data_IF_363194028155
#
_entry.id   IF_363194028155
#
_cell.length_a   1.000
_cell.length_b   1.000
_cell.length_c   1.000
_cell.angle_alpha   90.00
_cell.angle_beta   90.00
_cell.angle_gamma   90.00
#
_symmetry.space_group_name_H-M   'P 1'
#
loop_
_entity.id
_entity.type
_entity.pdbx_description
1 polymer ?
#
# COMPACT_ATOMS: atom_id res chain seq x y z
N UNK A 1 -33.34 -27.51 -11.38
CA UNK A 1 -33.86 -25.75 -11.64
C UNK A 1 -33.04 -24.90 -10.28
N UNK A 2 -31.81 -25.36 -9.48
CA UNK A 2 -31.19 -24.92 -8.15
C UNK A 2 -29.86 -24.65 -8.21
N UNK A 3 -29.44 -23.58 -9.12
CA UNK A 3 -28.50 -23.50 -9.31
C UNK A 3 -28.05 -21.82 -9.05
N UNK A 4 -28.85 -21.04 -9.55
CA UNK A 4 -29.00 -19.70 -9.57
C UNK A 4 -29.30 -19.04 -8.43
N UNK A 5 -30.16 -19.36 -7.40
CA UNK A 5 -30.22 -18.85 -5.55
C UNK A 5 -28.88 -18.79 -5.00
N UNK A 6 -27.58 -19.86 -5.06
CA UNK A 6 -26.89 -20.35 -4.26
C UNK A 6 -25.52 -18.87 -5.53
N UNK A 7 -25.77 -18.69 -6.14
CA UNK A 7 -24.91 -17.85 -6.82
C UNK A 7 -25.21 -15.97 -6.69
N UNK A 8 -26.58 -15.75 -6.29
CA UNK A 8 -27.18 -14.66 -6.18
C UNK A 8 -26.45 -14.60 -4.67
N UNK A 9 -26.73 -15.40 -3.81
CA UNK A 9 -26.51 -15.55 -2.59
C UNK A 9 -24.89 -15.31 -2.49
N UNK A 10 -24.50 -15.25 -2.94
CA UNK A 10 -22.82 -15.32 -3.02
C UNK A 10 -22.18 -14.50 -3.35
N UNK A 11 -22.95 -13.57 -4.20
CA UNK A 11 -22.24 -12.10 -5.15
C UNK A 11 -22.92 -11.25 -3.55
N UNK A 12 -24.45 -11.69 -3.28
CA UNK A 12 -24.56 -10.55 -2.08
C UNK A 12 -24.25 -10.54 -1.00
N UNK A 13 -23.67 -11.70 -0.17
CA UNK A 13 -22.12 -11.29 0.72
C UNK A 13 -21.39 -10.53 0.25
N UNK A 14 -20.56 -11.40 -0.99
CA UNK A 14 -19.36 -10.55 -0.76
C UNK A 14 -19.40 -9.29 -1.29
N UNK A 15 -20.84 -8.49 -1.75
CA UNK A 15 -20.41 -7.09 -1.77
C UNK A 15 -20.97 -6.75 -0.76
N UNK A 16 -22.12 -7.44 0.06
CA UNK A 16 -21.85 -6.73 1.90
C UNK A 16 -20.14 -6.51 2.53
N UNK A 17 -19.60 -8.00 1.48
CA UNK A 17 -18.03 -7.83 2.51
C UNK A 17 -17.38 -6.15 2.13
N UNK A 18 -17.42 -6.34 0.61
CA UNK A 18 -16.91 -5.31 0.02
C UNK A 18 -17.55 -3.77 0.48
N UNK A 19 -18.54 -3.44 1.34
CA UNK A 19 -19.58 -2.35 2.00
C UNK A 19 -18.87 -2.21 2.98
N UNK A 20 -18.56 -3.57 3.67
CA UNK A 20 -18.00 -3.40 5.54
C UNK A 20 -16.33 -2.89 5.22
N UNK A 21 -15.72 -3.37 3.93
CA UNK A 21 -14.28 -3.19 3.98
C UNK A 21 -13.94 -1.32 3.88
N UNK A 22 -14.76 -1.02 1.97
CA UNK A 22 -14.66 0.05 2.53
C UNK A 22 -15.11 1.44 2.79
N UNK A 23 -15.94 0.99 3.56
CA UNK A 23 -17.03 2.20 4.73
C UNK A 23 -17.32 2.21 6.11
N UNK A 24 -16.68 0.48 6.26
CA UNK A 24 -16.65 0.27 7.75
C UNK A 24 -18.10 0.46 8.30
N UNK A 25 -19.19 0.06 7.56
CA UNK A 25 -20.47 -0.06 7.44
C UNK A 25 -21.36 -0.79 7.04
N UNK A 26 -22.44 -1.50 6.83
CA UNK A 26 -23.60 -2.24 6.25
C UNK A 26 -23.90 -0.84 4.53
N UNK A 27 -23.89 -1.57 3.69
CA UNK A 27 -24.57 -0.63 2.15
C UNK A 27 -25.74 -0.81 2.09
N UNK A 28 -26.35 0.66 2.06
CA UNK A 28 -27.91 0.69 1.77
C UNK A 28 -28.85 -0.25 0.75
N UNK A 29 -29.43 -1.07 1.70
CA UNK A 29 -29.67 -2.24 0.27
C UNK A 29 -30.29 -1.85 -0.75
N UNK A 30 -30.53 -0.94 -1.27
CA UNK A 30 -31.29 -0.49 -2.70
C UNK A 30 -29.47 -0.69 -3.57
N UNK A 31 -28.50 -0.24 -2.91
CA UNK A 31 -27.63 0.00 -3.65
C UNK A 31 -26.56 -1.16 -3.63
N UNK A 32 -26.86 -2.20 -3.22
CA UNK A 32 -26.51 -3.54 -2.66
C UNK A 32 -27.36 -4.48 -3.94
N UNK A 33 -28.27 -4.57 -3.62
CA UNK A 33 -29.60 -4.95 -4.68
C UNK A 33 -29.21 -4.56 -5.78
N UNK A 34 -28.77 -3.19 -5.96
CA UNK A 34 -28.64 -2.43 -7.76
C UNK A 34 -26.98 -3.17 -8.27
N UNK A 35 -26.29 -3.38 -7.06
CA UNK A 35 -24.95 -3.91 -7.73
C UNK A 35 -25.36 -5.34 -7.95
N UNK A 36 -25.68 -6.20 -7.11
CA UNK A 36 -26.05 -7.95 -7.14
C UNK A 36 -26.69 -7.91 -8.48
N UNK A 37 -28.23 -7.25 -8.94
CA UNK A 37 -28.37 -7.07 -9.75
C UNK A 37 -27.40 -6.52 -11.40
N UNK A 38 -26.70 -5.79 -11.35
CA UNK A 38 -25.90 -5.43 -12.23
C UNK A 38 -24.54 -6.50 -12.40
N UNK A 39 -24.34 -7.29 -11.76
CA UNK A 39 -23.47 -8.46 -11.89
C UNK A 39 -24.06 -10.00 -12.21
N UNK A 40 -25.27 -10.29 -11.78
CA UNK A 40 -26.06 -11.03 -11.89
C UNK A 40 -26.68 -10.89 -13.98
N UNK A 41 -26.83 -9.54 -13.85
CA UNK A 41 -26.96 -9.09 -15.66
C UNK A 41 -25.83 -9.21 -16.22
N UNK A 42 -24.99 -9.66 -15.89
CA UNK A 42 -23.54 -9.28 -16.67
C UNK A 42 -23.27 -7.56 -16.95
N UNK A 43 -23.74 -7.01 -16.83
CA UNK A 43 -23.37 -5.68 -16.85
C UNK A 43 -22.52 -5.27 -16.22
N UNK A 44 -21.96 -5.51 -15.27
CA UNK A 44 -20.36 -5.34 -13.82
C UNK A 44 -20.54 -6.63 -13.98
N UNK A 45 -19.21 -7.04 -14.33
CA UNK A 45 -18.01 -7.92 -14.44
C UNK A 45 -17.67 -7.65 -12.53
N UNK A 46 -17.53 -8.86 -12.06
CA UNK A 46 -17.44 -9.11 -10.61
C UNK A 46 -15.84 -8.95 -10.02
N UNK A 47 -15.36 -8.66 -10.83
CA UNK A 47 -13.80 -8.28 -10.82
C UNK A 47 -14.02 -6.44 -10.76
N UNK A 48 -14.98 -5.70 -11.50
CA UNK A 48 -14.86 -4.48 -11.23
C UNK A 48 -16.12 -4.07 -10.28
N UNK A 49 -16.48 -4.93 -9.14
CA UNK A 49 -17.57 -4.30 -8.09
C UNK A 49 -16.75 -4.13 -7.39
N UNK A 50 -15.49 -3.95 -6.28
CA UNK A 50 -14.88 -3.40 -5.59
C UNK A 50 -14.38 -2.11 -6.33
N UNK A 51 -14.23 -1.70 -7.42
CA UNK A 51 -13.63 -0.04 -8.30
C UNK A 51 -15.29 0.82 -8.02
N UNK A 52 -16.52 -0.41 -8.43
CA UNK A 52 -17.59 0.43 -8.59
C UNK A 52 -18.04 0.61 -7.41
N UNK A 53 -17.98 0.26 -6.01
CA UNK A 53 -18.43 0.23 -4.98
C UNK A 53 -17.54 1.69 -4.33
N UNK A 54 -15.92 1.29 -4.33
CA UNK A 54 -15.30 2.53 -4.21
C UNK A 54 -15.64 3.79 -4.95
N UNK A 55 -16.50 3.84 -5.95
CA UNK A 55 -16.60 5.10 -6.70
C UNK A 55 -17.77 5.70 -5.78
N UNK A 56 -18.58 4.85 -5.68
CA UNK A 56 -19.99 5.73 -4.32
C UNK A 56 -19.71 6.73 -3.28
N UNK A 57 -18.31 7.05 -2.83
CA UNK A 57 -18.01 7.75 -2.08
C UNK A 57 -17.62 8.88 -3.19
N UNK A 58 -17.60 8.80 -4.22
CA UNK A 58 -17.44 10.47 -5.64
C UNK A 58 -18.84 10.60 -5.56
N UNK A 59 -20.02 9.80 -5.43
CA UNK A 59 -21.26 9.97 -6.17
C UNK A 59 -21.87 10.89 -4.73
N UNK A 60 -22.04 9.83 -3.85
CA UNK A 60 -23.12 10.03 -2.67
C UNK A 60 -21.91 10.25 -1.41
N UNK A 61 -20.93 12.10 -1.26
CA UNK A 61 -20.13 11.77 -0.68
C UNK A 61 -20.23 11.81 1.33
N UNK A 62 -21.60 12.61 1.05
CA UNK A 62 -22.78 12.53 2.41
C UNK A 62 -23.31 11.04 3.26
N UNK A 63 -22.75 10.58 2.11
CA UNK A 63 -23.54 8.90 2.18
C UNK A 63 -22.15 8.33 2.84
N UNK A 64 -21.32 8.18 2.10
CA UNK A 64 -20.30 6.79 1.52
C UNK A 64 -18.76 7.75 1.87
N UNK A 65 -18.34 7.44 3.50
CA UNK A 65 -16.87 8.25 3.47
C UNK A 65 -15.90 7.34 2.89
N UNK A 66 -15.32 6.80 1.89
CA UNK A 66 -14.22 6.33 1.78
C UNK A 66 -13.16 5.76 3.05
N UNK A 67 -12.88 4.51 3.78
CA UNK A 67 -12.17 4.20 4.80
C UNK A 67 -10.75 3.45 4.35
N UNK A 68 -10.88 2.56 3.29
CA UNK A 68 -10.28 1.95 2.41
C UNK A 68 -9.74 1.71 1.26
N UNK A 69 -8.83 2.33 0.30
CA UNK A 69 -9.08 1.93 -0.99
C UNK A 69 -9.09 0.32 -1.50
N UNK A 70 -8.87 0.66 -2.85
CA UNK A 70 -9.30 -0.67 -3.64
C UNK A 70 -7.67 -1.36 -3.98
N UNK A 71 -7.13 -2.59 -3.25
CA UNK A 71 -6.10 -3.24 -3.39
C UNK A 71 -5.33 -3.11 -4.89
N UNK A 72 -3.97 -2.95 -4.97
CA UNK A 72 -3.71 -2.52 -6.21
C UNK A 72 -3.59 -3.70 -7.40
N UNK A 73 -3.67 -5.15 -6.83
CA UNK A 73 -3.17 -5.78 -7.69
C UNK A 73 -4.98 -6.25 -8.10
N UNK A 74 -5.89 -5.49 -7.27
CA UNK A 74 -7.53 -5.66 -8.43
C UNK A 74 -7.35 -4.55 -9.28
N UNK A 75 -7.02 -2.91 -9.27
CA UNK A 75 -6.34 -2.05 -9.79
C UNK A 75 -5.54 -2.59 -11.27
N UNK A 76 -4.64 -3.38 -11.17
CA UNK A 76 -4.18 -3.89 -12.05
C UNK A 76 -4.78 -5.00 -13.29
N UNK A 77 -5.94 -6.05 -12.79
CA UNK A 77 -6.28 -6.37 -12.85
C UNK A 77 -7.62 -5.99 -14.13
N UNK A 78 -7.72 -4.96 -13.21
CA UNK A 78 -9.21 -4.23 -14.03
C UNK A 78 -8.63 -3.38 -15.10
N UNK A 79 -7.57 -2.31 -14.74
CA UNK A 79 -6.93 -1.96 -16.05
C UNK A 79 -6.15 -3.12 -17.02
N UNK A 80 -6.12 -4.02 -16.85
CA UNK A 80 -5.32 -5.17 -18.01
C UNK A 80 -6.65 -5.67 -18.79
N UNK A 81 -8.09 -5.96 -18.26
CA UNK A 81 -9.54 -6.27 -18.72
C UNK A 81 -9.65 -5.50 -19.69
N UNK A 82 -9.66 -3.84 -19.10
CA UNK A 82 -9.88 -2.70 -19.87
C UNK A 82 -9.28 -2.40 -21.24
N UNK A 83 -8.01 -2.72 -21.46
CA UNK A 83 -7.24 -2.72 -22.54
C UNK A 83 -7.14 -3.47 -23.74
N UNK A 84 -7.84 -4.78 -23.45
CA UNK A 84 -8.27 -5.52 -24.42
C UNK A 84 -10.00 -5.03 -25.11
N UNK A 85 -10.52 -4.01 -25.14
CA UNK A 85 -11.64 -4.00 -25.48
C UNK A 85 -12.12 -2.32 -25.88
N UNK A 86 -10.52 -1.85 -26.37
CA UNK A 86 -11.16 -0.34 -26.50
C UNK A 86 -10.26 0.12 -28.49
N UNK A 87 -10.39 -0.40 -29.03
CA UNK A 87 -9.82 0.14 -30.58
C UNK A 87 -10.71 0.22 -31.00
N UNK A 88 -11.33 1.26 -31.12
CA UNK A 88 -11.83 2.36 -32.16
C UNK A 88 -12.46 4.28 -31.86
N UNK A 89 -11.75 4.87 -32.27
CA UNK A 89 -12.92 6.18 -32.60
C UNK A 89 -11.93 7.70 -32.10
N UNK A 90 -11.06 8.07 -32.86
CA UNK A 90 -10.97 9.14 -33.39
C UNK A 90 -11.60 10.33 -32.54
N UNK A 91 -10.72 11.93 -32.15
CA UNK A 91 -11.32 13.23 -31.69
C UNK A 91 -11.59 13.85 -30.34
N UNK A 92 -10.96 14.78 -30.14
CA UNK A 92 -10.36 16.23 -30.59
C UNK A 92 -10.40 16.74 -29.14
N UNK A 93 -9.34 18.19 -29.13
CA UNK A 93 -9.00 19.34 -28.94
C UNK A 93 -9.72 19.67 -27.56
N UNK A 94 -9.12 20.14 -26.61
CA UNK A 94 -8.71 21.72 -26.37
C UNK A 94 -7.94 21.93 -24.40
N UNK A 95 -7.19 23.02 -24.77
CA UNK A 95 -6.87 24.12 -23.57
C UNK A 95 -7.44 23.81 -22.35
N UNK A 96 -5.80 24.07 -21.48
CA UNK A 96 -5.68 24.82 -20.41
C UNK A 96 -6.35 26.14 -19.69
N UNK A 97 -6.33 26.65 -18.79
CA UNK A 97 -5.51 26.57 -17.46
C UNK A 97 -5.91 27.02 -16.29
N UNK A 98 -4.82 26.56 -15.13
CA UNK A 98 -4.69 27.08 -14.14
C UNK A 98 -5.92 27.90 -12.84
N UNK A 99 -5.67 27.60 -11.46
CA UNK A 99 -5.74 28.42 -10.64
C UNK A 99 -5.02 28.08 -9.10
N UNK A 100 -4.40 28.96 -8.60
CA UNK A 100 -3.49 28.76 -7.72
C UNK A 100 -3.47 29.54 -6.57
N UNK A 101 -3.56 28.95 -5.09
CA UNK A 101 -3.33 30.11 -3.73
C UNK A 101 -3.14 28.94 -2.77
N UNK A 102 -2.28 28.49 -1.58
CA UNK A 102 -1.33 29.51 -0.70
C UNK A 102 -2.13 30.62 0.41
N UNK A 103 -1.40 29.65 1.19
CA UNK A 103 -1.02 30.04 2.31
C UNK A 103 -1.41 29.19 3.76
N UNK A 104 -0.14 28.50 4.40
CA UNK A 104 0.56 29.22 5.83
C UNK A 104 -0.22 29.45 7.07
N UNK A 105 0.59 28.32 7.65
CA UNK A 105 0.92 28.89 9.58
C UNK A 105 1.61 27.69 9.99
N UNK A 106 2.40 28.31 11.17
CA UNK A 106 3.32 27.99 11.61
C UNK A 106 3.69 27.43 12.44
N UNK A 107 5.02 26.42 13.21
CA UNK A 107 5.82 25.83 14.20
C UNK A 107 5.08 25.86 15.19
N UNK A 108 5.35 24.29 15.75
CA UNK A 108 5.69 24.54 17.13
C UNK A 108 6.70 22.91 17.61
N UNK A 109 7.91 23.38 17.77
CA UNK A 109 8.57 22.08 17.90
C UNK A 109 8.26 21.27 19.43
N UNK A 110 8.45 20.03 19.21
CA UNK A 110 9.00 19.22 20.21
C UNK A 110 9.23 17.58 19.59
N UNK A 111 10.80 17.21 20.21
CA UNK A 111 11.41 16.22 20.03
C UNK A 111 10.51 14.92 20.14
N UNK A 112 10.36 13.91 19.30
CA UNK A 112 10.33 12.51 19.13
C UNK A 112 10.71 11.85 18.14
N UNK A 113 11.57 10.75 18.40
CA UNK A 113 12.14 10.02 17.40
C UNK A 113 10.62 9.14 16.68
N UNK A 114 10.41 9.28 15.65
CA UNK A 114 9.48 8.42 15.21
C UNK A 114 10.04 8.22 13.54
N UNK A 115 9.72 7.51 13.07
CA UNK A 115 10.35 7.12 11.54
C UNK A 115 9.56 7.92 10.08
N UNK A 116 10.40 9.13 10.60
CA UNK A 116 9.26 10.35 9.18
C UNK A 116 9.98 9.53 7.53
N UNK A 117 8.94 8.95 7.35
CA UNK A 117 9.25 8.76 5.86
C UNK A 117 9.85 10.35 5.12
N UNK A 118 11.33 10.16 4.91
CA UNK A 118 11.75 10.83 4.24
C UNK A 118 10.96 11.22 3.04
N UNK A 119 9.98 12.34 3.13
CA UNK A 119 9.36 12.58 1.38
C UNK A 119 10.73 13.09 0.79
N UNK A 120 11.51 11.60 -0.39
CA UNK A 120 12.08 12.27 -1.56
C UNK A 120 11.54 13.39 -2.56
N UNK A 121 12.62 14.13 -2.74
CA UNK A 121 12.24 15.19 -3.91
C UNK A 121 12.23 14.61 -5.06
N UNK A 122 13.00 13.65 -5.49
CA UNK A 122 13.21 13.14 -6.92
C UNK A 122 13.06 11.63 -7.17
N UNK A 123 12.77 11.06 -5.97
CA UNK A 123 12.20 9.09 -5.59
C UNK A 123 11.00 9.54 -5.48
N UNK A 124 10.79 8.36 -6.39
CA UNK A 124 8.98 7.96 -5.66
C UNK A 124 9.18 6.62 -5.58
N UNK A 125 8.76 6.89 -4.30
CA UNK A 125 8.33 5.22 -3.32
C UNK A 125 7.44 4.32 -3.70
N UNK A 126 6.43 4.74 -4.52
CA UNK A 126 5.57 4.06 -5.34
C UNK A 126 5.94 3.09 -6.56
N UNK A 127 6.74 4.26 -7.53
CA UNK A 127 7.19 3.57 -8.68
C UNK A 127 9.00 3.07 -8.66
N UNK A 128 9.38 2.76 -7.51
CA UNK A 128 10.46 2.98 -7.08
C UNK A 128 11.67 3.34 -7.96
N UNK A 129 11.47 4.78 -8.75
CA UNK A 129 11.92 5.05 -9.75
C UNK A 129 12.45 6.71 -9.33
N UNK A 130 13.63 7.01 -9.73
CA UNK A 130 14.30 8.78 -9.92
C UNK A 130 13.30 9.47 -11.15
N UNK A 131 12.81 10.26 -10.59
CA UNK A 131 12.04 11.09 -11.50
C UNK A 131 13.13 12.03 -11.98
N UNK A 132 14.05 11.79 -13.06
CA UNK A 132 14.98 12.47 -13.63
C UNK A 132 14.77 13.63 -14.75
N UNK A 133 13.24 13.65 -15.10
CA UNK A 133 13.00 14.88 -15.64
C UNK A 133 12.25 15.89 -14.94
N UNK A 134 12.27 15.77 -13.86
CA UNK A 134 11.51 16.65 -13.02
C UNK A 134 12.85 17.50 -12.81
N UNK A 135 14.21 16.63 -12.32
CA UNK A 135 15.54 17.33 -12.17
C UNK A 135 15.92 17.85 -13.29
N UNK A 136 15.94 17.35 -14.34
CA UNK A 136 15.86 18.13 -15.77
C UNK A 136 15.06 19.62 -15.72
N UNK A 137 13.91 19.43 -15.36
CA UNK A 137 13.32 20.58 -15.65
C UNK A 137 13.48 22.09 -14.61
N UNK A 138 14.39 21.43 -13.42
CA UNK A 138 14.63 22.35 -12.37
C UNK A 138 15.90 23.24 -12.61
N UNK A 139 16.20 24.30 -12.28
CA UNK A 139 17.77 25.06 -12.63
C UNK A 139 18.64 24.14 -12.19
N UNK A 140 19.66 23.67 -12.64
CA UNK A 140 20.36 22.76 -12.29
C UNK A 140 21.74 23.61 -11.54
N UNK A 141 21.35 23.92 -9.99
CA UNK A 141 22.29 24.32 -9.02
C UNK A 141 23.07 23.10 -8.66
N UNK A 142 23.96 23.77 -7.52
CA UNK A 142 24.48 22.69 -6.61
C UNK A 142 23.52 22.59 -5.56
N UNK A 143 22.34 23.23 -5.29
CA UNK A 143 21.72 22.80 -4.36
C UNK A 143 20.93 21.48 -4.64
N UNK A 144 20.06 21.67 -5.80
CA UNK A 144 19.28 20.64 -6.44
C UNK A 144 20.48 19.48 -6.29
N UNK A 145 21.28 19.71 -7.59
CA UNK A 145 22.16 18.63 -7.74
C UNK A 145 22.75 17.79 -6.60
N UNK A 146 22.99 18.66 -5.33
CA UNK A 146 23.36 17.92 -3.60
C UNK A 146 21.78 17.32 -3.51
N UNK A 147 20.71 18.02 -3.34
CA UNK A 147 19.86 17.19 -2.81
C UNK A 147 19.76 15.07 -3.84
N UNK A 148 19.55 15.90 -5.08
CA UNK A 148 19.39 14.59 -6.10
C UNK A 148 20.59 13.22 -5.61
N UNK A 149 22.02 14.14 -5.27
CA UNK A 149 22.61 13.29 -5.13
C UNK A 149 22.59 12.35 -3.58
N UNK A 150 22.24 13.30 -2.82
CA UNK A 150 21.87 12.49 -1.57
C UNK A 150 20.62 11.59 -1.47
N UNK A 151 19.86 11.71 -1.97
CA UNK A 151 18.72 10.91 -2.47
C UNK A 151 18.61 9.97 -2.88
N UNK A 152 19.69 9.65 -4.56
CA UNK A 152 20.42 8.47 -4.94
C UNK A 152 20.87 7.71 -3.78
N UNK A 153 22.24 8.45 -2.77
CA UNK A 153 22.80 7.51 -1.87
C UNK A 153 21.92 6.61 -0.75
N UNK A 154 20.95 7.80 -0.79
CA UNK A 154 20.63 7.51 0.70
C UNK A 154 19.56 6.02 0.63
N UNK A 155 18.34 6.25 -1.27
CA UNK A 155 18.17 5.06 -1.50
C UNK A 155 18.51 3.89 -2.18
N UNK A 156 20.00 3.84 -2.48
CA UNK A 156 20.85 2.74 -3.08
C UNK A 156 21.31 2.49 -2.04
N UNK A 157 22.15 2.96 -0.99
CA UNK A 157 22.95 2.72 -0.27
C UNK A 157 22.36 2.80 1.23
N UNK A 158 21.59 2.73 1.41
CA UNK A 158 20.55 3.56 2.91
C UNK A 158 21.34 4.10 4.25
N UNK A 159 22.54 5.25 3.30
CA UNK A 159 23.11 6.30 4.19
C UNK A 159 23.73 7.02 3.58
N UNK A 160 24.24 8.33 4.02
CA UNK A 160 24.36 9.74 3.37
C UNK A 160 25.81 9.50 2.54
N UNK A 161 25.95 10.02 1.33
CA UNK A 161 27.65 9.43 0.92
C UNK A 161 28.61 9.79 1.13
N UNK A 162 29.28 9.11 0.99
CA UNK A 162 30.81 10.09 2.01
C UNK A 162 31.20 11.81 0.76
N UNK A 163 31.54 12.39 1.71
CA UNK A 163 31.68 13.83 1.19
C UNK A 163 32.43 13.83 -0.22
N UNK A 164 33.78 13.00 -0.21
CA UNK A 164 34.12 13.59 -1.65
C UNK A 164 33.27 12.95 -2.88
N UNK A 165 32.92 11.88 -3.09
CA UNK A 165 32.06 11.13 -3.94
C UNK A 165 30.65 12.03 -4.17
N UNK A 166 29.90 12.45 -3.23
CA UNK A 166 29.20 13.60 -3.08
C UNK A 166 29.46 14.59 -3.59
N UNK A 167 30.47 15.23 -3.46
CA UNK A 167 31.22 16.64 -3.88
C UNK A 167 31.45 16.54 -5.69
N UNK A 168 31.66 15.53 -5.36
CA UNK A 168 32.42 15.09 -7.15
C UNK A 168 31.45 15.16 -8.07
N UNK A 169 30.23 14.22 -7.59
CA UNK A 169 28.72 13.95 -8.26
C UNK A 169 28.15 14.97 -8.27
N UNK A 170 28.02 16.05 -8.00
CA UNK A 170 27.31 17.18 -7.73
C UNK A 170 28.28 18.05 -8.56
N UNK A 171 29.32 18.28 -8.59
CA UNK A 171 30.46 18.89 -9.51
C UNK A 171 29.96 18.37 -11.01
N UNK A 172 29.66 17.40 -10.97
CA UNK A 172 29.85 17.01 -12.47
C UNK A 172 28.45 16.33 -12.97
N UNK A 173 26.92 16.72 -12.33
CA UNK A 173 25.87 17.59 -12.40
C UNK A 173 25.63 18.55 -12.75
N UNK A 174 26.29 19.67 -12.08
CA UNK A 174 26.07 21.04 -12.30
C UNK A 174 27.36 21.95 -14.01
N UNK A 175 28.13 21.31 -13.46
CA UNK A 175 28.68 21.56 -14.93
C UNK A 175 28.64 20.60 -16.25
N UNK A 176 27.47 19.67 -16.17
CA UNK A 176 26.98 19.11 -16.93
C UNK A 176 27.79 17.78 -18.13
N UNK A 177 29.41 17.56 -17.20
CA UNK A 177 29.86 16.39 -17.35
C UNK A 177 29.05 15.17 -17.15
N UNK A 178 28.34 15.06 -16.51
CA UNK A 178 27.32 13.27 -15.77
C UNK A 178 25.72 14.36 -16.60
N UNK A 179 25.48 13.17 -17.07
CA UNK A 179 23.72 13.06 -16.40
C UNK A 179 23.27 13.08 -15.67
N UNK A 180 21.88 13.18 -15.30
CA UNK A 180 20.95 12.21 -13.91
C UNK A 180 21.53 10.61 -14.18
N UNK A 181 21.59 10.25 -15.34
CA UNK A 181 21.50 8.89 -15.27
C UNK A 181 22.57 8.50 -14.97
N UNK A 182 23.75 8.95 -15.50
CA UNK A 182 25.25 8.74 -15.09
C UNK A 182 25.11 8.79 -13.88
N UNK A 183 25.07 9.64 -13.40
CA UNK A 183 25.26 10.00 -11.26
C UNK A 183 24.23 8.63 -10.98
N UNK A 184 23.47 8.10 -11.62
CA UNK A 184 22.55 7.03 -10.65
C UNK A 184 22.96 5.96 -11.09
N UNK A 185 24.06 5.52 -12.02
CA UNK A 185 24.49 4.46 -12.49
C UNK A 185 25.60 4.31 -11.80
N UNK A 186 26.48 4.89 -11.07
CA UNK A 186 27.48 5.29 -10.31
C UNK A 186 26.94 5.15 -8.97
N UNK A 187 26.34 5.74 -8.66
CA UNK A 187 25.88 5.20 -7.15
C UNK A 187 25.67 3.71 -7.47
N UNK A 188 24.78 3.30 -7.95
CA UNK A 188 23.71 1.91 -8.08
C UNK A 188 24.79 0.98 -8.20
N UNK A 189 25.38 1.24 -9.06
CA UNK A 189 26.58 0.03 -9.19
C UNK A 189 27.80 0.22 -8.12
N UNK A 190 27.74 0.97 -7.39
CA UNK A 190 29.10 1.25 -5.96
C UNK A 190 28.80 -0.42 -4.91
N UNK A 191 29.70 -0.13 -4.75
CA UNK A 191 29.87 -1.87 -4.07
C UNK A 191 28.72 -1.83 -2.91
N UNK A 192 29.04 -0.77 -1.81
CA UNK A 192 28.10 0.04 -1.49
C UNK A 192 26.73 -0.41 -1.50
N UNK A 193 26.04 -0.05 -2.44
CA UNK A 193 24.56 0.19 -3.22
C UNK A 193 24.39 -1.42 -3.31
N UNK A 194 25.35 -2.06 -3.58
CA UNK A 194 25.31 -3.57 -3.79
C UNK A 194 24.88 -4.63 -3.13
N UNK A 195 25.64 -4.21 -1.79
CA UNK A 195 25.58 -4.75 -0.30
C UNK A 195 24.55 -4.27 -0.04
N UNK A 196 24.22 -3.07 0.45
CA UNK A 196 22.99 -2.54 0.69
C UNK A 196 21.54 -3.15 -0.13
N UNK A 197 21.74 -3.32 -1.55
CA UNK A 197 20.92 -4.13 -2.00
C UNK A 197 20.09 -5.80 -1.43
N UNK A 198 21.55 -6.38 -1.21
CA UNK A 198 21.27 -8.09 -0.91
C UNK A 198 20.75 -8.17 0.08
N UNK A 199 21.28 -6.98 1.43
CA UNK A 199 20.78 -7.05 2.97
C UNK A 199 19.03 -6.49 2.53
N UNK A 200 18.92 -5.22 1.65
CA UNK A 200 17.56 -5.29 1.53
C UNK A 200 16.44 -6.50 1.05
N UNK A 201 17.08 -7.23 0.09
CA UNK A 201 16.22 -8.17 0.19
C UNK A 201 16.41 -9.04 0.65
N UNK A 202 17.36 -9.89 1.85
CA UNK A 202 17.33 -11.09 2.75
C UNK A 202 16.47 -10.04 4.05
N UNK A 203 15.90 -8.74 4.46
CA UNK A 203 15.29 -8.14 5.01
C UNK A 203 13.57 -8.16 4.68
N UNK A 204 12.98 -8.11 3.01
CA UNK A 204 11.66 -8.04 2.21
C UNK A 204 11.64 -9.98 2.93
N UNK A 205 12.79 -10.92 2.22
CA UNK A 205 12.53 -12.78 2.57
C UNK A 205 12.31 -12.27 3.98
N UNK A 206 12.92 -11.96 4.92
CA UNK A 206 12.75 -12.60 6.20
C UNK A 206 11.47 -12.03 6.45
N UNK A 207 10.95 -11.14 6.07
CA UNK A 207 9.32 -10.14 6.42
C UNK A 207 8.45 -11.05 5.44
N UNK A 208 8.69 -11.48 4.30
CA UNK A 208 7.53 -12.17 4.01
C UNK A 208 7.31 -13.93 4.65
N UNK A 209 8.66 -14.20 5.41
CA UNK A 209 8.71 -15.32 6.35
C UNK A 209 7.46 -15.14 7.30
N UNK A 210 8.01 -13.95 7.83
CA UNK A 210 7.29 -13.62 8.95
C UNK A 210 5.94 -13.74 9.46
N UNK A 211 5.70 -12.84 7.85
CA UNK A 211 4.14 -12.51 7.59
C UNK A 211 3.34 -14.05 7.51
N UNK A 212 3.71 -15.09 6.87
CA UNK A 212 3.72 -16.18 6.70
C UNK A 212 3.35 -16.91 7.60
N UNK A 213 4.40 -16.63 8.65
CA UNK A 213 4.69 -17.65 9.97
C UNK A 213 3.26 -16.89 10.87
N UNK A 214 2.79 -15.96 11.24
CA UNK A 214 2.39 -14.76 12.04
C UNK A 214 0.68 -15.55 10.96
N UNK A 215 0.56 -15.51 9.68
CA UNK A 215 -0.32 -15.94 9.14
C UNK A 215 -0.67 -17.28 9.94
N UNK A 216 0.25 -18.44 9.66
CA UNK A 216 -0.39 -19.91 10.50
C UNK A 216 -0.96 -19.94 11.10
N UNK A 217 -0.01 -18.96 12.49
CA UNK A 217 -0.41 -18.71 13.92
C UNK A 217 -1.88 -18.40 14.03
N UNK A 218 -2.36 -17.57 13.72
CA UNK A 218 -3.48 -16.94 13.77
C UNK A 218 -4.63 -18.35 13.00
N UNK A 219 -3.99 -18.30 11.64
CA UNK A 219 -5.08 -19.91 11.79
C UNK A 219 -4.97 -21.19 12.26
N UNK A 220 -4.32 -21.44 12.87
CA UNK A 220 -4.14 -22.77 14.10
C UNK A 220 -4.87 -22.33 15.29
N UNK A 221 -4.80 -21.21 15.80
CA UNK A 221 -5.21 -20.65 17.49
C UNK A 221 -6.82 -20.25 17.07
N UNK A 222 -7.26 -19.24 16.20
CA UNK A 222 -8.12 -18.79 15.84
C UNK A 222 -9.37 -19.24 14.81
N UNK A 223 -8.77 -20.11 13.83
CA UNK A 223 -9.32 -21.13 13.20
C UNK A 223 -9.02 -20.23 12.07
N UNK A 224 -9.38 -21.61 10.38
CA UNK A 224 -9.32 -21.42 9.49
C UNK A 224 -9.96 -20.23 8.53
N UNK A 225 -11.42 -19.54 9.31
CA UNK A 225 -11.91 -18.35 9.25
C UNK A 225 -11.53 -17.27 9.47
N UNK A 226 -10.72 -17.18 10.54
CA UNK A 226 -9.94 -15.90 11.14
C UNK A 226 -9.16 -14.88 10.63
N UNK A 227 -9.84 -14.07 10.37
CA UNK A 227 -8.68 -12.76 9.42
C UNK A 227 -7.90 -12.19 10.28
N UNK A 228 -6.22 -12.35 10.53
CA UNK A 228 -5.61 -11.59 11.22
C UNK A 228 -5.49 -10.07 10.98
N UNK A 229 -5.72 -8.96 11.77
CA UNK A 229 -5.76 -7.81 11.71
C UNK A 229 -4.48 -7.50 11.36
N UNK A 230 -4.06 -6.28 10.24
CA UNK A 230 -3.26 -6.11 9.70
C UNK A 230 -2.42 -4.93 10.65
N UNK A 231 -2.36 -4.32 11.70
CA UNK A 231 -2.26 -3.91 13.15
C UNK A 231 -1.49 -4.82 13.52
N UNK A 232 -1.84 -5.93 14.17
CA UNK A 232 -1.06 -7.04 14.37
C UNK A 232 -0.31 -7.67 13.99
N UNK A 233 -0.49 -8.18 12.52
CA UNK A 233 0.50 -8.65 11.28
C UNK A 233 2.15 -7.93 11.26
N UNK A 234 1.60 -6.33 11.02
CA UNK A 234 2.91 -5.66 11.00
C UNK A 234 3.28 -5.60 12.43
N UNK A 235 2.93 -5.67 13.23
CA UNK A 235 3.63 -5.33 14.72
C UNK A 235 4.48 -6.64 14.75
N UNK A 236 3.71 -7.82 14.71
CA UNK A 236 4.67 -9.70 14.99
C UNK A 236 5.45 -9.65 13.99
N UNK A 237 5.30 -9.34 12.78
CA UNK A 237 6.32 -9.58 11.46
C UNK A 237 7.21 -8.42 11.81
N UNK A 238 7.31 -7.13 12.72
CA UNK A 238 8.39 -6.39 13.07
C UNK A 238 8.94 -6.63 13.70
N UNK A 239 8.83 -7.36 15.17
CA UNK A 239 8.92 -7.63 15.95
C UNK A 239 10.40 -9.09 15.66
N UNK A 240 10.04 -9.95 14.89
CA UNK A 240 10.59 -11.02 13.81
C UNK A 240 11.91 -10.18 12.93
N UNK A 241 11.15 -9.21 12.20
CA UNK A 241 12.06 -9.03 11.51
C UNK A 241 13.48 -7.70 12.17
N UNK A 242 13.40 -7.20 12.45
CA UNK A 242 13.96 -6.39 14.01
C UNK A 242 15.34 -7.13 14.39
N UNK A 243 14.34 -7.72 14.91
CA UNK A 243 15.60 -8.48 16.00
C UNK A 243 16.45 -9.46 15.10
N UNK A 244 17.68 -9.54 15.70
CA UNK A 244 18.40 -10.71 15.42
C UNK A 244 17.95 -11.85 15.66
N UNK A 245 17.32 -12.07 17.07
CA UNK A 245 17.63 -13.14 17.47
C UNK A 245 15.80 -13.25 18.09
N UNK A 246 14.82 -13.20 17.27
CA UNK A 246 13.40 -12.89 17.55
C UNK A 246 12.79 -14.39 18.63
N UNK A 247 12.54 -13.73 19.90
CA UNK A 247 11.92 -14.92 20.61
C UNK A 247 10.18 -15.03 19.92
N UNK A 248 10.56 -16.04 19.36
CA UNK A 248 9.03 -17.05 18.73
C UNK A 248 8.48 -17.29 19.31
N UNK A 249 8.67 -18.18 20.89
CA UNK A 249 7.98 -18.38 22.04
C UNK A 249 6.86 -17.50 22.46
N UNK A 250 7.59 -16.26 22.70
CA UNK A 250 6.86 -15.09 23.09
C UNK A 250 5.58 -14.64 22.33
N UNK A 251 6.20 -14.42 21.00
CA UNK A 251 4.84 -14.44 20.46
C UNK A 251 4.08 -15.13 19.81
N UNK A 252 4.42 -16.63 19.86
CA UNK A 252 3.17 -17.61 19.71
C UNK A 252 2.27 -17.82 21.03
N UNK A 253 3.04 -17.41 22.59
CA UNK A 253 2.07 -17.61 23.38
C UNK A 253 1.19 -16.11 23.52
N UNK A 254 1.42 -14.77 23.47
CA UNK A 254 0.42 -13.70 23.05
C UNK A 254 -0.35 -13.75 22.11
N UNK A 255 -0.32 -14.33 21.22
CA UNK A 255 -1.46 -15.07 20.11
C UNK A 255 -1.89 -16.32 20.51
N UNK A 256 -2.03 -16.97 21.41
CA UNK A 256 -2.27 -17.78 22.10
C UNK A 256 -3.36 -17.24 23.50
N UNK A 257 -2.83 -16.44 23.82
CA UNK A 257 -3.69 -15.71 25.02
C UNK A 257 -4.58 -14.98 24.57
N UNK A 258 -4.72 -14.03 23.37
CA UNK A 258 -5.51 -13.37 22.69
C UNK A 258 -6.72 -14.17 22.33
N UNK A 259 -5.93 -15.35 21.65
CA UNK A 259 -7.34 -16.43 20.64
C UNK A 259 -7.78 -17.22 22.19
N UNK A 260 -7.60 -17.48 23.16
CA UNK A 260 -8.10 -18.06 24.80
C UNK A 260 -8.88 -16.76 24.55
N UNK A 261 -8.86 -15.56 24.91
CA UNK A 261 -9.88 -14.63 25.24
C UNK A 261 -10.71 -14.27 24.09
N UNK A 262 -11.01 -14.58 23.03
CA UNK A 262 -11.45 -14.64 21.81
C UNK A 262 -12.53 -15.76 21.89
N UNK A 263 -12.15 -16.76 22.64
CA UNK A 263 -13.59 -18.01 22.70
C UNK A 263 -14.46 -17.37 23.60
N UNK A 264 -15.51 -17.04 23.43
CA UNK A 264 -16.89 -16.96 24.16
C UNK A 264 -17.26 -18.62 24.33
N UNK A 265 -17.22 -18.83 25.74
CA UNK A 265 -18.25 -19.80 26.29
C UNK A 265 -19.51 -19.71 26.15
N UNK A 266 -20.34 -20.51 25.88
CA UNK A 266 -21.85 -20.62 26.16
C UNK A 266 -22.19 -20.62 27.40
N UNK A 267 -22.59 -19.64 28.16
CA UNK A 267 -22.92 -19.79 29.60
C UNK A 267 -24.17 -21.06 29.40
N UNK A 268 -23.98 -21.99 29.86
CA UNK A 268 -24.99 -22.92 29.60
C UNK A 268 -25.97 -22.03 31.10
N UNK A 269 -27.43 -21.54 30.74
CA UNK A 269 -28.34 -21.27 31.56
C UNK A 269 -28.70 -22.84 32.41
N UNK A 270 -28.61 -21.96 33.93
CA UNK A 270 -28.39 -23.50 34.54
C UNK A 270 -30.54 -23.99 34.55
N UNK A 271 -30.43 -24.99 34.60
CA UNK A 271 -31.38 -26.02 34.38
C UNK A 271 -32.54 -25.70 35.36
N UNK A 272 -33.55 -24.97 34.35
CA UNK A 272 -35.00 -24.48 35.24
C UNK A 272 -35.61 -25.81 36.04
N UNK A 273 -35.36 -26.16 36.71
CA UNK A 273 -36.55 -27.04 37.90
C UNK A 273 -37.84 -27.01 37.32
N UNK A 274 -39.07 -27.41 36.85
CA UNK A 274 -40.32 -27.27 37.01
C UNK A 274 -41.06 -27.91 37.86
#
# INVERSE_FOLDING_TARGET
>A
MSHSGDKEQQIQVYVRQLFTYYYNRDGISKHIDSIVGKVLNSELPLEQVPLFIESLAKVFPDVYILINKTPDHILQQAMNNNNNNNNNSQSSSSHKPQESHLKQQQQQQQQQQHSQQQQYQFYDTFTNTFNKELFKQLTIDTANAKKYVDELNIVYTGKIGDPATTQYLVKSLVDGSFSPTQAELQIKFSKEAKQHGVSLQIKQDKKKRAEEYIYELYKLYFGASFICPLDELHYYTNMIVEDPHPDYQSIEDDIKEKAIMNVQIPIKKPPQYK
#
